data_IF_291063476005
#
_entry.id   IF_291063476005
#
_cell.length_a   1.000
_cell.length_b   1.000
_cell.length_c   1.000
_cell.angle_alpha   90.00
_cell.angle_beta   90.00
_cell.angle_gamma   90.00
#
_symmetry.space_group_name_H-M   'P 1'
#
loop_
_entity.id
_entity.type
_entity.pdbx_description
1 polymer ?
#
# COMPACT_ATOMS: atom_id res chain seq x y z
N UNK A 1 8.74 -10.06 -54.97
CA UNK A 1 8.78 -11.16 -55.83
C UNK A 1 8.11 -12.30 -54.91
N UNK A 2 6.40 -12.11 -55.05
CA UNK A 2 6.01 -12.80 -53.54
C UNK A 2 6.19 -14.58 -53.31
N UNK A 3 6.23 -14.99 -52.65
CA UNK A 3 6.94 -16.70 -52.14
C UNK A 3 5.79 -16.99 -52.94
N UNK A 4 5.07 -18.13 -53.49
CA UNK A 4 3.95 -18.58 -53.77
C UNK A 4 3.88 -20.01 -52.64
N UNK A 5 5.67 -20.19 -52.50
CA UNK A 5 5.37 -21.36 -51.88
C UNK A 5 4.74 -21.01 -49.68
N UNK A 6 5.14 -20.21 -49.82
CA UNK A 6 4.56 -19.74 -48.57
C UNK A 6 2.69 -19.41 -48.28
N UNK A 7 2.62 -18.55 -49.47
CA UNK A 7 1.11 -18.26 -49.94
C UNK A 7 0.57 -19.99 -50.06
N UNK A 8 0.93 -20.49 -50.55
CA UNK A 8 0.17 -22.23 -50.59
C UNK A 8 0.18 -22.76 -49.35
N UNK A 9 1.29 -22.51 -48.29
CA UNK A 9 0.84 -22.96 -46.87
C UNK A 9 0.23 -22.50 -46.15
N UNK A 10 -0.33 -20.94 -46.14
CA UNK A 10 -0.91 -20.05 -45.59
C UNK A 10 -2.29 -20.25 -46.30
N UNK A 11 -2.69 -20.63 -47.33
CA UNK A 11 -3.99 -21.23 -47.73
C UNK A 11 -4.17 -22.88 -47.81
N UNK A 12 -3.54 -23.41 -47.65
CA UNK A 12 -3.64 -25.13 -46.78
C UNK A 12 -3.68 -24.31 -45.39
N UNK A 13 -3.31 -24.50 -44.86
CA UNK A 13 -3.17 -24.23 -42.88
C UNK A 13 -4.86 -23.20 -42.61
N UNK A 14 -4.85 -22.47 -43.15
CA UNK A 14 -6.47 -21.96 -43.79
C UNK A 14 -7.61 -22.94 -43.92
N UNK A 15 -7.35 -23.40 -44.77
CA UNK A 15 -8.54 -24.98 -45.56
C UNK A 15 -8.99 -25.86 -44.46
N UNK A 16 -7.34 -26.22 -43.59
CA UNK A 16 -7.80 -27.71 -42.89
C UNK A 16 -8.98 -27.30 -42.10
N UNK A 17 -9.29 -26.38 -41.14
CA UNK A 17 -10.04 -26.09 -40.13
C UNK A 17 -11.70 -26.15 -40.93
N UNK A 18 -11.95 -25.95 -42.30
CA UNK A 18 -13.12 -25.45 -43.02
C UNK A 18 -13.53 -27.24 -43.32
N UNK A 19 -12.93 -28.72 -43.19
CA UNK A 19 -13.24 -29.61 -44.16
C UNK A 19 -12.91 -30.29 -42.73
N UNK A 20 -12.26 -30.37 -41.45
CA UNK A 20 -12.41 -31.19 -40.37
C UNK A 20 -13.72 -30.92 -39.67
N UNK A 21 -13.70 -32.48 -39.16
CA UNK A 21 -15.02 -32.05 -38.07
C UNK A 21 -14.89 -31.14 -36.49
N UNK A 22 -15.41 -31.14 -36.02
CA UNK A 22 -15.21 -29.88 -35.13
C UNK A 22 -14.21 -30.92 -33.82
N UNK A 23 -14.12 -31.57 -33.76
CA UNK A 23 -13.38 -32.83 -32.68
C UNK A 23 -11.99 -32.52 -33.57
N UNK A 24 -11.61 -32.57 -35.01
CA UNK A 24 -10.35 -32.40 -35.56
C UNK A 24 -9.92 -31.16 -36.20
N UNK A 25 -10.98 -30.20 -35.86
CA UNK A 25 -10.61 -28.62 -35.78
C UNK A 25 -10.26 -28.13 -34.61
N UNK A 26 -10.81 -28.64 -33.31
CA UNK A 26 -10.34 -28.43 -32.15
C UNK A 26 -8.15 -28.99 -32.03
N UNK A 27 -8.24 -30.11 -32.36
CA UNK A 27 -7.33 -30.46 -32.65
C UNK A 27 -5.97 -29.67 -33.54
N UNK A 28 -6.56 -29.27 -34.37
CA UNK A 28 -5.88 -28.51 -35.60
C UNK A 28 -5.68 -27.14 -34.85
N UNK A 29 -6.36 -26.44 -34.14
CA UNK A 29 -6.66 -25.10 -32.76
C UNK A 29 -5.32 -25.52 -32.10
N UNK A 30 -5.21 -26.74 -31.31
CA UNK A 30 -4.03 -26.87 -30.58
C UNK A 30 -2.87 -26.98 -31.38
N UNK A 31 -2.88 -27.70 -32.02
CA UNK A 31 -1.47 -27.88 -33.15
C UNK A 31 -1.10 -26.30 -33.83
N UNK A 32 -2.12 -25.69 -34.07
CA UNK A 32 -1.38 -24.26 -34.76
C UNK A 32 -1.10 -23.61 -33.59
N UNK A 33 -1.57 -23.88 -32.89
CA UNK A 33 -1.13 -23.00 -31.34
C UNK A 33 0.23 -23.60 -30.88
N UNK A 34 0.49 -24.86 -30.60
CA UNK A 34 1.91 -25.12 -30.32
C UNK A 34 2.73 -25.09 -31.25
N UNK A 35 2.50 -25.40 -32.65
CA UNK A 35 3.45 -24.41 -33.91
C UNK A 35 4.16 -22.94 -33.86
N UNK A 36 2.80 -22.31 -33.50
CA UNK A 36 2.76 -20.76 -33.50
C UNK A 36 3.54 -20.29 -32.12
N UNK A 37 3.55 -21.28 -30.74
CA UNK A 37 4.90 -21.06 -29.68
C UNK A 37 6.19 -21.57 -29.97
N UNK A 38 6.32 -22.31 -30.92
CA UNK A 38 7.40 -23.01 -31.24
C UNK A 38 8.27 -22.04 -32.09
N UNK A 39 7.57 -21.47 -33.29
CA UNK A 39 7.73 -20.24 -34.10
C UNK A 39 8.03 -19.03 -33.30
N UNK A 40 7.60 -18.76 -32.47
CA UNK A 40 7.27 -17.76 -31.91
C UNK A 40 7.89 -17.95 -30.23
N UNK A 41 8.78 -18.34 -30.07
CA UNK A 41 9.14 -18.38 -28.49
C UNK A 41 8.90 -17.49 -27.25
N UNK A 42 9.31 -15.74 -28.04
CA UNK A 42 9.20 -15.03 -27.16
C UNK A 42 7.68 -14.60 -26.70
N UNK A 43 6.75 -14.95 -27.38
CA UNK A 43 5.11 -15.38 -27.26
C UNK A 43 4.85 -16.26 -26.02
N UNK A 44 5.55 -17.35 -26.70
CA UNK A 44 5.11 -18.66 -25.43
C UNK A 44 5.45 -18.72 -23.94
N UNK A 45 6.71 -17.47 -23.57
CA UNK A 45 6.58 -16.92 -22.26
C UNK A 45 6.00 -15.10 -22.29
N UNK A 46 6.05 -14.99 -20.62
CA UNK A 46 5.54 -13.65 -20.65
C UNK A 46 6.85 -13.45 -19.61
N UNK A 47 6.71 -11.97 -19.23
CA UNK A 47 7.32 -11.56 -18.09
C UNK A 47 6.56 -11.72 -16.54
N UNK A 48 7.65 -12.49 -15.59
CA UNK A 48 6.82 -12.01 -14.42
C UNK A 48 7.38 -11.14 -13.46
N UNK A 49 6.84 -10.33 -12.21
CA UNK A 49 6.64 -9.56 -11.66
C UNK A 49 5.90 -10.37 -10.23
N UNK A 50 6.62 -11.45 -9.45
CA UNK A 50 5.60 -11.89 -7.98
C UNK A 50 6.05 -11.34 -7.23
N UNK A 51 5.81 -11.41 -5.94
CA UNK A 51 6.02 -10.86 -4.84
C UNK A 51 8.06 -11.12 -4.31
N UNK A 52 8.24 -12.67 -4.66
CA UNK A 52 9.30 -13.24 -4.54
C UNK A 52 10.42 -12.59 -5.33
N UNK A 53 9.82 -12.07 -6.31
CA UNK A 53 10.97 -11.18 -7.17
C UNK A 53 11.02 -9.52 -6.71
N UNK A 54 10.37 -9.27 -6.18
CA UNK A 54 10.73 -7.89 -5.04
C UNK A 54 11.88 -7.59 -4.67
N UNK A 55 12.77 -6.90 -4.85
CA UNK A 55 13.89 -7.23 -3.61
C UNK A 55 13.48 -6.29 -2.51
N UNK A 56 14.82 -6.61 -1.47
CA UNK A 56 14.07 -6.24 -0.21
C UNK A 56 14.68 -4.75 0.20
N UNK A 57 14.95 -4.21 -0.57
CA UNK A 57 15.33 -2.40 -0.99
C UNK A 57 13.40 -1.95 -0.95
N UNK A 58 13.87 -0.69 -0.70
CA UNK A 58 12.80 -0.32 -1.44
C UNK A 58 12.08 -0.26 -2.57
N UNK A 59 10.69 -0.65 -2.10
CA UNK A 59 10.15 -1.32 -3.69
C UNK A 59 10.05 0.25 -4.26
N UNK A 60 10.48 1.30 -4.17
CA UNK A 60 10.29 2.31 -5.23
C UNK A 60 11.24 3.51 -5.01
N UNK A 61 12.05 3.79 -5.21
CA UNK A 61 13.21 4.55 -5.03
C UNK A 61 13.45 5.68 -6.07
N UNK A 62 12.66 6.96 -5.79
CA UNK A 62 13.54 8.01 -6.90
C UNK A 62 14.29 9.13 -6.38
N UNK A 63 15.63 9.15 -7.13
CA UNK A 63 16.54 9.91 -6.41
C UNK A 63 16.00 11.43 -7.41
N UNK A 64 15.09 11.94 -7.11
CA UNK A 64 14.69 13.22 -7.24
C UNK A 64 14.55 13.42 -8.55
N UNK A 65 13.10 14.42 -9.04
CA UNK A 65 12.62 14.72 -10.75
C UNK A 65 11.99 13.99 -11.11
N UNK A 66 12.75 11.94 -10.99
CA UNK A 66 12.00 10.95 -11.88
C UNK A 66 10.15 10.87 -11.73
N UNK A 67 9.51 11.02 -10.78
CA UNK A 67 8.22 11.92 -10.80
C UNK A 67 7.86 12.77 -11.75
N UNK A 68 8.30 13.79 -12.43
CA UNK A 68 8.19 14.67 -13.11
C UNK A 68 8.65 14.09 -14.35
N UNK A 69 7.63 13.71 -15.74
CA UNK A 69 7.99 13.10 -16.47
C UNK A 69 8.97 14.48 -17.77
N UNK A 70 9.97 14.12 -18.39
CA UNK A 70 10.80 15.32 -18.44
C UNK A 70 9.82 16.01 -19.41
N UNK A 71 9.29 17.22 -19.83
CA UNK A 71 8.60 17.95 -20.05
C UNK A 71 9.43 18.40 -20.90
N UNK A 72 9.49 17.64 -22.11
CA UNK A 72 9.18 18.62 -23.39
C UNK A 72 7.79 18.70 -23.51
N UNK A 73 7.70 20.04 -24.31
CA UNK A 73 6.67 20.74 -24.45
C UNK A 73 5.19 19.68 -25.05
N UNK A 74 4.53 18.80 -24.24
CA UNK A 74 3.63 18.38 -24.69
C UNK A 74 2.68 19.47 -24.80
N UNK A 75 1.88 19.13 -26.47
CA UNK A 75 0.95 20.19 -26.61
C UNK A 75 -0.50 20.07 -25.72
N UNK A 76 -1.07 21.19 -25.47
CA UNK A 76 -1.88 21.17 -24.20
C UNK A 76 -3.42 20.26 -24.44
N UNK A 77 -3.98 19.29 -23.59
CA UNK A 77 -4.57 17.93 -23.96
C UNK A 77 -6.06 19.31 -23.90
N UNK A 78 -6.80 18.37 -25.70
CA UNK A 78 -7.94 18.59 -25.76
C UNK A 78 -8.92 17.66 -24.62
N UNK A 79 -9.31 18.66 -23.73
CA UNK A 79 -10.61 18.30 -22.30
C UNK A 79 -11.69 17.57 -23.02
N UNK A 80 -11.63 16.50 -24.28
CA UNK A 80 -12.92 16.26 -24.53
C UNK A 80 -12.97 15.00 -24.71
N UNK A 81 -11.67 14.05 -24.66
CA UNK A 81 -11.64 12.70 -24.67
C UNK A 81 -11.69 11.71 -23.86
N UNK A 82 -12.45 11.31 -22.61
CA UNK A 82 -12.13 10.69 -21.38
C UNK A 82 -11.56 9.26 -21.54
N UNK A 83 -10.70 8.79 -22.63
CA UNK A 83 -10.53 7.54 -22.93
C UNK A 83 -9.13 7.48 -24.39
N UNK A 84 -8.01 8.39 -24.13
CA UNK A 84 -7.13 7.78 -24.88
C UNK A 84 -5.64 7.76 -23.97
N UNK A 85 -5.98 6.48 -23.85
CA UNK A 85 -4.76 5.43 -23.29
C UNK A 85 -4.01 5.49 -24.94
N UNK A 86 -2.77 5.76 -25.28
CA UNK A 86 -1.85 5.56 -26.50
C UNK A 86 -2.02 3.65 -26.34
N UNK A 87 -3.33 2.96 -27.35
CA UNK A 87 -3.13 1.48 -27.58
C UNK A 87 -1.35 0.94 -27.39
N UNK A 88 -0.39 1.79 -28.38
CA UNK A 88 0.83 1.32 -28.70
C UNK A 88 2.08 0.83 -27.33
N UNK A 89 1.19 1.40 -25.58
CA UNK A 89 2.06 1.18 -25.02
C UNK A 89 1.78 0.57 -23.76
N UNK A 90 2.14 -0.91 -23.57
CA UNK A 90 2.00 -1.61 -22.71
C UNK A 90 1.48 -1.09 -21.07
N UNK A 91 0.11 -1.28 -21.13
CA UNK A 91 -0.45 -0.52 -20.15
C UNK A 91 -0.05 -0.64 -18.72
N UNK A 92 0.18 -1.88 -18.19
CA UNK A 92 0.86 -2.35 -17.27
C UNK A 92 2.31 -1.81 -16.84
N UNK A 93 2.97 -1.50 -18.37
CA UNK A 93 4.49 -1.03 -18.64
C UNK A 93 4.57 0.56 -17.84
N UNK A 94 3.39 1.07 -18.13
CA UNK A 94 3.50 2.22 -18.15
C UNK A 94 2.53 2.81 -16.66
N UNK A 95 2.81 1.99 -15.74
CA UNK A 95 1.89 2.29 -14.35
C UNK A 95 2.39 0.84 -13.42
N UNK A 96 2.62 -0.26 -13.45
CA UNK A 96 2.79 -1.32 -12.49
C UNK A 96 4.24 -1.25 -12.36
N UNK A 97 5.14 -1.16 -13.61
CA UNK A 97 6.51 -1.60 -13.51
C UNK A 97 7.11 -0.41 -13.17
N UNK A 98 6.34 1.18 -13.32
CA UNK A 98 6.71 2.55 -13.07
C UNK A 98 7.05 2.43 -11.17
N UNK A 99 5.77 1.70 -10.83
CA UNK A 99 5.96 1.96 -9.23
C UNK A 99 6.62 0.73 -8.35
N UNK A 100 7.15 -0.09 -9.32
CA UNK A 100 8.15 -1.39 -8.67
C UNK A 100 9.79 -1.22 -9.48
N UNK A 101 10.01 0.09 -9.44
CA UNK A 101 11.20 0.55 -10.60
C UNK A 101 12.60 0.04 -9.90
N UNK A 102 12.51 -0.63 -8.60
CA UNK A 102 13.51 -0.74 -8.40
C UNK A 102 13.77 -2.22 -8.54
N UNK A 103 12.74 -2.94 -8.77
CA UNK A 103 12.59 -4.82 -9.47
C UNK A 103 13.18 -4.60 -10.93
N UNK A 104 12.00 -3.65 -11.87
CA UNK A 104 12.51 -3.54 -13.35
C UNK A 104 13.31 -3.47 -13.82
N UNK A 105 14.32 -2.24 -13.09
CA UNK A 105 15.89 -2.03 -13.58
C UNK A 105 16.61 -2.61 -13.35
N UNK A 106 16.79 -4.05 -12.24
CA UNK A 106 18.08 -4.76 -12.26
C UNK A 106 17.96 -6.06 -13.39
N UNK A 107 17.71 -6.18 -14.42
CA UNK A 107 17.75 -6.75 -15.50
C UNK A 107 16.96 -7.99 -15.73
N UNK A 108 17.19 -8.78 -14.41
CA UNK A 108 16.32 -9.99 -14.02
C UNK A 108 14.71 -9.97 -14.54
N UNK A 109 14.28 -9.68 -15.45
CA UNK A 109 12.77 -10.38 -15.58
C UNK A 109 12.80 -11.45 -16.10
N UNK A 110 12.03 -11.83 -14.65
CA UNK A 110 11.63 -13.72 -14.87
C UNK A 110 10.54 -14.01 -16.00
N UNK A 111 11.38 -15.23 -17.01
CA UNK A 111 10.38 -14.96 -18.05
C UNK A 111 9.26 -16.57 -17.52
N UNK A 112 7.86 -16.50 -17.72
CA UNK A 112 7.23 -17.84 -17.42
C UNK A 112 6.71 -18.25 -18.38
N UNK A 113 6.63 -19.62 -18.77
CA UNK A 113 5.25 -19.86 -19.28
C UNK A 113 4.35 -19.48 -19.76
N UNK A 114 3.85 -19.17 -21.00
CA UNK A 114 2.18 -18.68 -20.85
C UNK A 114 1.17 -19.46 -21.03
N UNK A 115 0.05 -19.41 -20.23
CA UNK A 115 -0.41 -20.50 -20.51
C UNK A 115 -1.57 -20.67 -21.55
N UNK A 116 -2.21 -22.07 -21.90
CA UNK A 116 -2.48 -22.40 -23.10
C UNK A 116 -3.75 -21.75 -23.27
N UNK A 117 -5.03 -21.15 -21.96
CA UNK A 117 -5.71 -20.15 -22.29
C UNK A 117 -6.00 -19.16 -22.52
N UNK A 118 -4.62 -18.53 -22.21
CA UNK A 118 -4.78 -16.90 -22.51
C UNK A 118 -4.40 -16.65 -23.83
N UNK A 119 -4.53 -15.11 -24.83
CA UNK A 119 -4.66 -14.63 -25.83
C UNK A 119 -3.22 -14.94 -26.21
N UNK A 120 -3.19 -15.29 -27.67
CA UNK A 120 -1.69 -15.07 -28.26
C UNK A 120 -1.20 -13.53 -28.79
N UNK A 121 -2.28 -12.97 -29.02
CA UNK A 121 -2.23 -11.89 -29.57
C UNK A 121 -1.83 -10.54 -28.44
N UNK A 122 -2.49 -10.91 -27.54
CA UNK A 122 -2.17 -9.86 -26.15
C UNK A 122 -0.37 -10.46 -25.37
N UNK A 123 0.01 -9.58 -24.88
CA UNK A 123 0.83 -9.84 -23.79
C UNK A 123 0.74 -9.69 -22.43
N UNK A 124 0.95 -10.25 -21.79
CA UNK A 124 0.74 -10.63 -20.00
C UNK A 124 1.67 -10.12 -19.30
N UNK A 125 1.49 -9.51 -17.98
CA UNK A 125 2.24 -9.85 -17.11
C UNK A 125 1.95 -10.42 -16.17
N UNK A 126 2.87 -11.38 -15.79
CA UNK A 126 2.10 -12.34 -14.22
C UNK A 126 2.68 -11.93 -13.21
N UNK A 127 1.46 -11.90 -11.90
CA UNK A 127 1.67 -11.38 -10.68
C UNK A 127 1.24 -12.36 -10.06
N UNK A 128 1.11 -11.77 -8.91
CA UNK A 128 0.03 -12.27 -7.47
C UNK A 128 0.10 -11.30 -6.57
N UNK A 129 -1.19 -11.45 -6.18
CA UNK A 129 -1.75 -10.61 -4.72
C UNK A 129 -0.84 -10.01 -3.91
N UNK A 130 -0.30 -10.34 -3.28
CA UNK A 130 0.87 -9.43 -2.51
C UNK A 130 1.52 -8.08 -2.86
N UNK A 131 2.18 -8.61 -4.52
CA UNK A 131 2.32 -7.69 -5.82
C UNK A 131 1.34 -6.52 -5.63
N UNK A 132 0.46 -7.22 -5.89
CA UNK A 132 -0.55 -6.10 -6.61
C UNK A 132 -1.47 -5.55 -5.30
N UNK A 133 -1.07 -6.14 -4.34
CA UNK A 133 -1.98 -5.26 -2.70
C UNK A 133 -0.57 -3.96 -2.73
N UNK A 134 0.50 -4.65 -2.73
CA UNK A 134 1.68 -3.10 -2.49
C UNK A 134 1.93 -2.21 -3.87
N UNK A 135 1.53 -2.91 -4.99
CA UNK A 135 0.71 -1.57 -5.80
C UNK A 135 -0.12 -0.57 -5.38
N UNK A 136 -1.24 -1.18 -5.18
CA UNK A 136 -2.44 -0.14 -4.06
C UNK A 136 -2.02 1.11 -2.93
N UNK A 137 -0.75 -0.12 -2.45
CA UNK A 137 -0.31 0.90 -0.83
C UNK A 137 0.49 1.66 -1.85
N UNK A 138 1.24 1.72 -2.54
CA UNK A 138 2.20 2.26 -2.70
C UNK A 138 1.61 3.53 -4.20
N UNK A 139 0.72 3.54 -4.40
CA UNK A 139 0.18 4.31 -5.48
C UNK A 139 -0.97 5.16 -5.18
N UNK A 140 -1.60 5.26 -3.96
CA UNK A 140 -2.42 5.29 -2.89
C UNK A 140 -2.69 7.14 -3.30
N UNK A 141 -3.79 7.48 -3.88
CA UNK A 141 -3.55 9.26 -3.49
C UNK A 141 -4.05 9.66 -1.81
N UNK A 142 -4.01 10.73 -1.68
CA UNK A 142 -4.27 11.39 -0.78
C UNK A 142 -5.74 11.30 -0.39
N UNK A 143 -6.47 11.85 -1.53
CA UNK A 143 -8.01 12.39 -1.72
C UNK A 143 -9.20 11.45 -2.09
N UNK A 144 -9.73 11.29 -1.19
CA UNK A 144 -11.80 11.02 -2.01
C UNK A 144 -11.43 9.78 -2.73
N UNK A 145 -10.72 8.70 -2.73
CA UNK A 145 -10.85 7.89 -3.57
C UNK A 145 -11.72 7.34 -2.53
N UNK A 146 -13.26 6.92 -3.01
CA UNK A 146 -13.91 5.70 -2.34
C UNK A 146 -13.63 4.40 -3.41
N UNK A 147 -13.04 3.26 -2.27
CA UNK A 147 -13.36 1.59 -2.68
C UNK A 147 -14.91 1.85 -2.95
N UNK A 148 -14.89 1.76 -4.69
CA UNK A 148 -16.20 0.84 -5.20
C UNK A 148 -15.17 -0.21 -5.05
N UNK A 149 -15.49 -1.00 -4.41
CA UNK A 149 -16.46 -2.42 -4.83
C UNK A 149 -17.25 -1.81 -6.01
N UNK A 150 -16.92 -1.73 -7.53
CA UNK A 150 -18.11 -1.65 -8.21
C UNK A 150 -19.01 -2.53 -8.13
N UNK A 151 -20.25 -2.05 -7.99
CA UNK A 151 -21.34 -3.34 -7.87
C UNK A 151 -21.02 -3.65 -9.56
N UNK A 152 -20.72 -4.78 -9.85
CA UNK A 152 -20.43 -5.15 -10.94
C UNK A 152 -22.17 -4.95 -10.98
N UNK A 153 -22.81 -4.95 -12.10
CA UNK A 153 -23.75 -4.28 -11.77
C UNK A 153 -24.95 -5.10 -11.82
N UNK A 154 -25.98 -4.57 -10.80
CA UNK A 154 -27.14 -5.74 -10.16
C UNK A 154 -28.00 -6.56 -11.14
N UNK A 155 -27.50 -6.25 -12.32
CA UNK A 155 -28.22 -7.80 -13.31
C UNK A 155 -27.15 -8.48 -14.63
N UNK A 156 -25.49 -8.16 -13.56
CA UNK A 156 -24.94 -9.01 -13.85
C UNK A 156 -24.10 -9.88 -13.03
N UNK A 157 -24.30 -10.78 -11.92
CA UNK A 157 -23.62 -11.60 -11.28
C UNK A 157 -22.68 -11.94 -11.57
N UNK A 158 -21.64 -11.94 -12.06
CA UNK A 158 -20.32 -12.90 -12.53
C UNK A 158 -19.56 -13.41 -11.36
N UNK A 159 -20.32 -14.27 -10.86
CA UNK A 159 -19.55 -14.84 -9.84
C UNK A 159 -17.77 -15.16 -9.85
N UNK A 160 -17.62 -14.76 -11.32
CA UNK A 160 -16.09 -15.11 -11.50
C UNK A 160 -15.19 -13.93 -12.18
N UNK A 161 -15.47 -12.61 -11.31
CA UNK A 161 -14.97 -11.37 -11.53
C UNK A 161 -15.01 -10.45 -9.93
N UNK A 162 -13.51 -9.69 -10.09
CA UNK A 162 -13.09 -8.96 -9.33
C UNK A 162 -12.88 -7.55 -9.87
N UNK A 163 -13.40 -6.69 -9.27
CA UNK A 163 -12.69 -5.49 -9.71
C UNK A 163 -12.84 -4.50 -7.93
N UNK A 164 -11.99 -3.38 -8.67
CA UNK A 164 -11.49 -2.13 -7.59
C UNK A 164 -11.31 -0.54 -8.16
N UNK A 165 -12.09 -0.02 -7.78
CA UNK A 165 -11.46 1.43 -7.76
C UNK A 165 -10.66 2.13 -6.27
N UNK A 166 -9.85 2.38 -6.82
CA UNK A 166 -8.47 3.31 -5.83
C UNK A 166 -7.97 4.44 -6.43
N UNK A 167 -8.60 5.81 -5.92
CA UNK A 167 -8.25 6.92 -6.54
C UNK A 167 -8.38 7.11 -8.04
N UNK A 168 -7.33 7.56 -8.75
CA UNK A 168 -7.07 7.61 -10.40
C UNK A 168 -6.75 6.21 -11.07
N UNK A 169 -6.30 5.10 -9.81
CA UNK A 169 -6.42 3.50 -10.32
C UNK A 169 -7.80 2.61 -10.70
N UNK A 170 -8.25 1.61 -11.66
CA UNK A 170 -8.91 0.54 -10.94
C UNK A 170 -8.51 -0.19 -12.12
N UNK A 171 -9.07 -1.49 -11.63
CA UNK A 171 -8.53 -2.61 -12.12
C UNK A 171 -9.45 -3.77 -12.31
N UNK A 172 -9.72 -4.30 -13.39
CA UNK A 172 -10.78 -5.47 -13.30
C UNK A 172 -10.24 -7.08 -13.56
N UNK A 173 -10.49 -7.88 -12.97
CA UNK A 173 -10.15 -9.36 -12.91
C UNK A 173 -11.19 -10.35 -12.70
N UNK A 174 -11.10 -11.11 -14.30
CA UNK A 174 -11.86 -12.34 -14.21
C UNK A 174 -11.40 -13.18 -13.35
N UNK A 175 -11.84 -14.28 -12.39
CA UNK A 175 -11.63 -15.60 -12.66
C UNK A 175 -11.96 -16.21 -13.57
N UNK A 176 -10.76 -17.36 -14.10
CA UNK A 176 -11.08 -18.37 -15.25
C UNK A 176 -10.78 -19.77 -14.04
N UNK A 177 -11.35 -20.66 -14.68
CA UNK A 177 -11.37 -21.89 -13.99
C UNK A 177 -11.01 -22.79 -15.22
N UNK A 178 -9.71 -23.60 -15.02
CA UNK A 178 -9.07 -24.81 -16.24
C UNK A 178 -10.47 -25.57 -15.91
N UNK A 179 -11.00 -25.84 -17.59
CA UNK A 179 -12.08 -26.82 -17.46
C UNK A 179 -12.16 -28.38 -17.20
N UNK A 180 -10.60 -28.79 -17.01
CA UNK A 180 -10.25 -29.65 -16.69
C UNK A 180 -8.71 -29.66 -15.38
N UNK A 181 -9.05 -28.82 -14.88
CA UNK A 181 -7.90 -28.45 -13.36
C UNK A 181 -9.04 -27.81 -12.33
N UNK A 182 -8.10 -28.27 -11.06
CA UNK A 182 -8.86 -27.38 -9.84
C UNK A 182 -7.81 -26.16 -9.81
N UNK A 183 -6.80 -25.74 -10.70
CA UNK A 183 -6.67 -24.59 -10.52
C UNK A 183 -7.21 -23.08 -11.06
N UNK A 184 -7.31 -22.30 -9.97
CA UNK A 184 -8.18 -20.97 -10.18
C UNK A 184 -7.05 -19.51 -10.61
N UNK A 185 -7.33 -19.41 -11.43
CA UNK A 185 -6.49 -18.16 -11.83
C UNK A 185 -7.08 -17.28 -12.68
N UNK A 186 -6.35 -15.68 -12.39
CA UNK A 186 -7.39 -14.19 -12.56
C UNK A 186 -6.53 -13.61 -13.58
N UNK A 187 -7.52 -13.10 -14.53
CA UNK A 187 -7.03 -12.35 -15.64
C UNK A 187 -7.43 -11.04 -15.70
N UNK A 188 -6.46 -10.00 -15.63
CA UNK A 188 -7.28 -8.61 -15.34
C UNK A 188 -6.40 -7.30 -16.02
N UNK A 189 -6.85 -6.46 -16.24
CA UNK A 189 -6.51 -5.00 -16.56
C UNK A 189 -6.34 -4.03 -16.17
N UNK A 190 -5.55 -3.07 -15.52
CA UNK A 190 -5.29 -2.28 -14.75
C UNK A 190 -5.53 -0.98 -15.71
N UNK A 191 -6.22 -0.27 -15.61
CA UNK A 191 -6.05 0.81 -15.95
C UNK A 191 -5.32 2.32 -14.98
N UNK A 192 -4.79 2.65 -15.29
CA UNK A 192 -3.64 3.95 -14.20
C UNK A 192 -4.12 5.27 -14.63
N UNK A 193 -3.30 6.27 -13.76
CA UNK A 193 -3.78 7.73 -13.83
C UNK A 193 -3.95 8.13 -15.19
N UNK A 194 -4.92 9.02 -15.68
CA UNK A 194 -5.17 9.64 -16.47
C UNK A 194 -4.23 10.60 -17.26
N UNK A 195 -3.94 11.20 -15.67
CA UNK A 195 -2.30 12.40 -15.54
C UNK A 195 -1.25 11.50 -16.16
N UNK A 196 -0.50 11.90 -16.66
CA UNK A 196 0.96 11.19 -16.72
C UNK A 196 1.70 12.39 -16.01
N UNK A 197 1.04 13.96 -15.52
CA UNK A 197 1.75 14.33 -14.80
C UNK A 197 1.67 14.08 -12.81
N UNK A 198 0.72 13.13 -12.66
CA UNK A 198 0.25 12.91 -11.50
C UNK A 198 2.07 12.08 -10.84
N UNK A 199 2.42 11.98 -9.75
CA UNK A 199 3.34 10.98 -9.42
C UNK A 199 2.24 9.72 -8.94
N UNK A 200 2.84 8.46 -9.82
CA UNK A 200 2.38 7.40 -9.59
C UNK A 200 2.29 7.04 -8.19
N UNK A 201 3.39 7.06 -7.50
CA UNK A 201 3.55 6.40 -6.09
C UNK A 201 3.71 7.84 -5.19
N UNK A 202 3.17 7.28 -4.45
CA UNK A 202 2.77 8.30 -3.20
C UNK A 202 3.95 8.65 -3.03
N UNK A 203 4.56 10.22 -2.76
CA UNK A 203 5.69 10.46 -2.48
C UNK A 203 5.99 10.50 -0.71
N UNK A 204 5.22 10.33 0.15
CA UNK A 204 5.25 10.04 1.45
C UNK A 204 5.25 8.63 2.15
N UNK A 205 4.89 7.85 0.46
CA UNK A 205 5.47 6.07 1.11
C UNK A 205 6.36 5.70 0.24
N UNK A 206 7.47 6.83 -0.19
CA UNK A 206 9.05 6.37 -0.99
C UNK A 206 9.59 5.56 0.59
N UNK A 207 10.55 5.18 0.08
CA UNK A 207 11.15 4.31 1.15
C UNK A 207 10.52 3.12 2.08
N UNK A 208 9.28 2.29 1.40
CA UNK A 208 8.42 1.45 2.26
C UNK A 208 9.54 0.15 1.73
N UNK A 209 9.62 -0.52 2.13
CA UNK A 209 10.21 -2.01 2.00
C UNK A 209 8.97 -3.00 1.67
N UNK A 210 9.34 -4.12 1.01
CA UNK A 210 8.87 -5.28 1.01
C UNK A 210 8.39 -5.70 2.41
N UNK A 211 8.86 -5.69 3.34
CA UNK A 211 8.79 -6.11 4.64
C UNK A 211 7.52 -5.29 5.08
N UNK A 212 7.74 -3.87 5.16
CA UNK A 212 6.91 -3.00 5.25
C UNK A 212 5.59 -3.05 5.25
N UNK A 213 5.26 -3.01 3.88
CA UNK A 213 3.96 -3.49 2.81
C UNK A 213 3.27 -5.01 3.34
N UNK A 214 4.16 -5.41 3.69
CA UNK A 214 3.60 -6.93 4.09
C UNK A 214 3.32 -6.86 5.46
N UNK A 215 3.61 -6.38 6.12
CA UNK A 215 3.11 -6.01 7.82
C UNK A 215 2.15 -5.42 8.13
N UNK A 216 1.95 -4.02 6.67
CA UNK A 216 0.97 -3.03 7.10
C UNK A 216 -0.58 -4.05 6.44
N UNK A 217 -0.54 -5.07 5.49
CA UNK A 217 -1.66 -5.59 4.34
C UNK A 217 -1.53 -7.14 5.91
N UNK A 218 -0.98 -7.59 6.47
CA UNK A 218 -1.49 -8.00 7.68
C UNK A 218 -2.00 -7.74 9.17
N UNK A 219 -1.95 -6.26 9.11
CA UNK A 219 -2.90 -4.92 9.94
C UNK A 219 -1.81 -4.91 11.28
N UNK A 220 -0.40 -4.21 10.72
CA UNK A 220 -0.02 -3.22 11.63
C UNK A 220 -0.52 -2.17 11.35
N UNK A 221 -0.26 -1.55 12.30
CA UNK A 221 -0.76 0.30 12.14
C UNK A 221 -0.12 1.01 10.27
N UNK A 222 -0.89 1.80 9.72
CA UNK A 222 -0.30 2.41 8.73
C UNK A 222 1.08 2.99 9.03
N UNK A 223 0.89 3.42 9.90
CA UNK A 223 2.44 4.29 10.07
C UNK A 223 3.78 2.97 10.26
N UNK A 224 3.50 1.87 10.03
CA UNK A 224 4.60 1.15 10.46
C UNK A 224 5.45 1.01 9.52
N UNK A 225 6.80 0.88 9.92
CA UNK A 225 8.30 0.88 8.96
C UNK A 225 9.19 0.16 10.07
N UNK A 226 9.92 -0.22 9.28
CA UNK A 226 10.87 -1.07 10.06
C UNK A 226 11.98 -0.46 11.07
N UNK A 227 12.01 0.81 10.65
CA UNK A 227 13.05 2.15 11.10
C UNK A 227 11.91 3.08 10.75
N UNK A 228 11.92 4.05 11.44
CA UNK A 228 11.10 5.55 11.39
C UNK A 228 12.43 6.69 11.69
N UNK A 229 12.06 7.39 11.00
CA UNK A 229 12.89 9.30 11.03
C UNK A 229 12.07 9.88 11.35
N UNK A 230 12.69 10.69 12.46
CA UNK A 230 12.13 11.30 13.70
C UNK A 230 12.39 12.89 13.03
N UNK A 231 11.58 13.66 14.22
CA UNK A 231 11.47 15.38 13.42
C UNK A 231 12.99 15.41 13.92
N UNK A 232 13.88 15.06 14.56
CA UNK A 232 14.90 15.06 14.60
C UNK A 232 16.30 15.11 13.65
N UNK A 233 15.38 13.97 13.01
CA UNK A 233 16.33 13.71 11.57
C UNK A 233 17.23 11.84 11.94
N UNK A 234 16.56 11.91 13.15
CA UNK A 234 17.47 10.49 13.65
C UNK A 234 16.48 9.07 12.68
N UNK A 235 17.22 8.36 13.06
CA UNK A 235 16.62 7.18 12.51
C UNK A 235 16.44 5.76 13.64
N UNK A 236 15.97 5.27 14.13
CA UNK A 236 15.46 4.30 15.13
C UNK A 236 14.46 3.55 14.92
N UNK A 237 14.61 1.93 15.31
CA UNK A 237 13.85 1.13 15.26
C UNK A 237 12.51 1.42 15.62
N UNK A 238 11.18 0.41 14.65
CA UNK A 238 9.73 0.83 15.21
C UNK A 238 9.74 0.06 16.83
N UNK A 239 9.13 0.32 17.01
CA UNK A 239 8.66 -0.44 18.56
C UNK A 239 7.77 -2.07 18.57
N UNK A 240 7.00 -1.93 17.39
CA UNK A 240 6.58 -3.22 17.17
C UNK A 240 7.45 -4.01 16.64
N UNK A 241 7.62 -5.41 17.16
CA UNK A 241 8.61 -6.27 17.13
C UNK A 241 7.85 -7.84 16.68
N UNK A 242 6.46 -7.83 17.01
CA UNK A 242 5.40 -8.66 16.87
C UNK A 242 4.35 -8.46 16.96
N UNK A 243 3.64 -9.37 16.62
CA UNK A 243 1.48 -8.89 16.46
C UNK A 243 1.23 -8.53 17.87
N UNK A 244 1.75 -8.95 18.95
CA UNK A 244 1.35 -8.31 20.16
C UNK A 244 1.86 -7.01 20.21
N UNK A 245 2.30 -6.49 19.81
CA UNK A 245 2.87 -5.08 20.22
C UNK A 245 2.06 -4.40 19.74
N UNK A 246 1.04 -4.31 18.59
CA UNK A 246 0.44 -3.72 18.33
C UNK A 246 -0.64 -3.06 19.18
N UNK A 247 -1.26 -3.76 20.26
CA UNK A 247 -1.65 -3.36 21.20
C UNK A 247 -1.04 -2.58 22.34
N UNK A 248 0.30 -2.17 22.29
CA UNK A 248 0.94 -1.51 22.89
C UNK A 248 0.91 -0.07 23.04
N UNK A 249 1.56 0.94 23.97
CA UNK A 249 1.31 2.22 23.55
C UNK A 249 2.82 3.28 22.79
N UNK A 250 3.39 2.27 22.74
CA UNK A 250 4.90 2.92 21.87
C UNK A 250 4.94 3.32 20.90
N UNK A 251 4.24 2.38 19.57
CA UNK A 251 3.63 2.74 18.65
C UNK A 251 3.24 4.02 18.04
N UNK A 252 1.92 4.65 18.95
CA UNK A 252 1.81 6.05 18.98
C UNK A 252 2.63 6.80 19.44
N UNK A 253 3.36 6.60 19.95
CA UNK A 253 4.66 7.87 20.45
C UNK A 253 5.39 7.96 19.08
N UNK A 254 5.15 6.80 18.54
CA UNK A 254 6.49 6.67 17.35
C UNK A 254 5.73 7.34 16.18
N UNK A 255 4.54 6.85 16.45
CA UNK A 255 3.53 8.33 14.97
C UNK A 255 4.25 9.35 15.37
N UNK A 256 4.17 9.80 16.65
CA UNK A 256 4.25 11.67 17.12
C UNK A 256 5.63 12.21 17.09
N UNK A 257 6.64 10.91 17.04
CA UNK A 257 7.99 11.08 17.16
C UNK A 257 8.50 11.09 15.44
N UNK A 258 7.70 10.83 14.44
CA UNK A 258 7.88 10.26 13.04
C UNK A 258 7.34 11.01 12.01
N UNK A 259 8.60 11.96 11.23
CA UNK A 259 8.34 12.39 9.96
C UNK A 259 7.08 11.19 8.85
N UNK A 260 6.96 10.07 9.25
CA UNK A 260 5.99 9.46 8.12
C UNK A 260 5.14 9.71 7.81
N UNK A 261 4.24 9.54 7.20
CA UNK A 261 2.87 9.84 6.61
C UNK A 261 2.17 8.16 6.45
N UNK A 262 1.06 8.01 6.96
CA UNK A 262 0.14 6.73 6.67
C UNK A 262 0.47 6.23 5.66
N UNK A 263 0.15 4.79 5.33
CA UNK A 263 -0.24 4.13 4.33
C UNK A 263 -1.99 4.50 4.27
N UNK A 264 -2.60 4.80 3.56
CA UNK A 264 -4.15 5.11 2.96
C UNK A 264 -5.19 3.75 3.85
N UNK A 265 -4.62 2.40 3.56
CA UNK A 265 -4.57 1.44 3.49
C UNK A 265 -4.64 0.72 5.21
N UNK A 266 -5.77 0.56 6.28
CA UNK A 266 -5.63 -0.22 6.98
C UNK A 266 -6.45 -2.05 7.01
N UNK A 267 -5.65 -2.67 7.96
CA UNK A 267 -6.97 -3.52 8.25
C UNK A 267 -8.16 -3.56 9.47
N UNK A 268 -9.18 -3.28 8.60
CA UNK A 268 -10.35 -2.46 9.61
C UNK A 268 -10.59 -4.04 10.65
N UNK A 269 -10.64 -5.35 10.42
CA UNK A 269 -10.75 -6.22 11.66
C UNK A 269 -9.85 -5.98 12.93
N UNK A 270 -8.52 -5.30 12.77
CA UNK A 270 -7.94 -4.87 13.59
C UNK A 270 -7.67 -3.65 14.35
N UNK A 271 -8.54 -2.63 13.69
CA UNK A 271 -8.78 -1.32 14.16
C UNK A 271 -9.48 -0.47 15.44
N UNK A 272 -10.38 -1.92 15.82
CA UNK A 272 -10.54 -1.50 17.69
C UNK A 272 -9.14 -1.84 17.95
N UNK A 273 -7.94 -2.49 18.31
CA UNK A 273 -6.66 -2.53 18.71
C UNK A 273 -6.25 -1.86 18.42
N UNK A 274 -6.10 -0.44 17.87
CA UNK A 274 -5.90 0.80 17.40
C UNK A 274 -6.16 1.76 18.63
N UNK A 275 -6.97 1.77 18.70
CA UNK A 275 -7.93 2.32 20.02
C UNK A 275 -7.61 2.03 21.14
N UNK A 276 -7.41 0.88 21.42
CA UNK A 276 -7.02 0.31 22.90
C UNK A 276 -5.69 0.73 22.96
N UNK A 277 -4.88 0.66 22.43
CA UNK A 277 -3.39 1.18 22.07
C UNK A 277 -3.28 2.80 22.50
N UNK A 278 -4.34 3.60 22.11
CA UNK A 278 -4.57 4.84 22.21
C UNK A 278 -4.42 5.09 23.50
N UNK A 279 -5.87 4.32 24.39
CA UNK A 279 -6.03 4.07 26.11
C UNK A 279 -4.70 3.61 26.69
N UNK A 280 -4.32 2.93 26.19
CA UNK A 280 -2.93 2.28 26.99
C UNK A 280 -1.76 3.45 26.94
N UNK A 281 -2.00 4.61 26.23
CA UNK A 281 -1.11 5.87 26.17
C UNK A 281 -1.50 6.34 27.60
N UNK A 282 -2.44 6.44 27.12
CA UNK A 282 -3.24 8.10 28.43
C UNK A 282 -3.38 6.77 30.01
N UNK A 283 -3.47 5.73 29.63
CA UNK A 283 -3.43 4.86 31.01
C UNK A 283 -1.48 5.07 31.97
N UNK A 284 -1.17 4.91 30.83
CA UNK A 284 0.39 4.97 31.09
C UNK A 284 0.62 6.50 31.72
N UNK A 285 0.05 7.66 31.03
CA UNK A 285 0.17 8.84 31.57
C UNK A 285 -0.29 8.78 32.97
N UNK A 286 -1.78 8.67 33.19
CA UNK A 286 -2.21 8.46 34.63
C UNK A 286 -2.06 7.35 35.47
N UNK A 287 -1.65 6.36 35.33
CA UNK A 287 -1.09 5.34 36.57
C UNK A 287 0.40 5.32 36.62
N UNK A 288 1.34 5.22 35.28
CA UNK A 288 2.57 5.46 35.80
C UNK A 288 3.44 6.10 35.83
N UNK A 289 3.47 7.19 35.26
CA UNK A 289 3.81 8.81 35.03
C UNK A 289 3.55 9.75 35.85
N UNK A 290 2.10 10.27 36.08
CA UNK A 290 2.09 11.60 36.82
C UNK A 290 2.08 11.02 38.34
N UNK A 291 1.99 9.66 38.70
CA UNK A 291 2.32 9.57 40.22
C UNK A 291 3.55 9.67 40.93
N UNK A 292 4.55 10.00 39.62
CA UNK A 292 5.96 9.79 39.82
C UNK A 292 6.62 11.23 39.87
N UNK A 293 5.60 11.83 40.17
CA UNK A 293 5.79 13.44 40.45
C UNK A 293 4.94 13.76 41.55
N UNK A 294 5.21 15.22 42.21
CA UNK A 294 4.34 15.38 43.19
C UNK A 294 3.24 15.94 43.09
N UNK A 295 2.34 16.06 43.27
CA UNK A 295 1.20 16.93 42.00
C UNK A 295 1.21 17.73 42.66
N UNK A 296 1.61 19.14 42.85
CA UNK A 296 1.94 20.38 42.52
C UNK A 296 3.07 21.01 41.73
N UNK A 297 3.72 19.84 40.99
CA UNK A 297 4.89 20.05 40.46
C UNK A 297 4.30 20.67 38.87
N UNK A 298 5.42 21.40 38.09
CA UNK A 298 5.81 21.46 36.66
C UNK A 298 4.89 20.25 35.87
N UNK A 299 5.56 19.10 36.10
CA UNK A 299 5.80 17.99 35.72
C UNK A 299 4.09 17.40 35.62
N UNK A 300 3.52 17.37 37.06
CA UNK A 300 2.28 16.70 36.96
C UNK A 300 1.19 17.57 36.43
N UNK A 301 1.17 18.86 36.37
CA UNK A 301 0.46 19.97 35.67
C UNK A 301 0.30 19.18 34.02
N UNK A 302 1.69 18.87 33.30
CA UNK A 302 1.76 18.75 32.14
C UNK A 302 1.63 17.38 31.82
N UNK A 303 1.13 16.37 32.95
CA UNK A 303 1.02 15.15 32.54
C UNK A 303 -0.65 15.26 32.61
N UNK A 304 -1.41 16.06 33.23
CA UNK A 304 -2.92 16.34 33.61
C UNK A 304 -3.08 17.14 31.95
N UNK A 305 -2.78 18.42 31.64
CA UNK A 305 -3.39 18.88 30.63
C UNK A 305 -2.81 17.55 29.43
N UNK A 306 -2.05 16.56 29.48
CA UNK A 306 -2.04 15.86 27.92
C UNK A 306 -3.26 14.85 28.35
N UNK A 307 -2.76 14.11 29.52
CA UNK A 307 -3.96 13.70 29.89
C UNK A 307 -5.51 13.70 29.21
N UNK A 308 -5.99 14.85 29.82
CA UNK A 308 -7.33 15.60 29.43
C UNK A 308 -7.29 15.81 27.92
N UNK A 309 -6.20 16.39 27.54
CA UNK A 309 -6.39 16.06 25.86
C UNK A 309 -6.86 14.71 24.97
N UNK A 310 -5.45 13.31 25.40
CA UNK A 310 -5.84 12.64 24.97
C UNK A 310 -7.51 11.94 25.44
N UNK A 311 -7.81 11.57 26.57
CA UNK A 311 -9.06 11.19 26.78
C UNK A 311 -9.93 12.17 25.81
N UNK A 312 -10.35 13.32 25.99
CA UNK A 312 -11.52 13.57 24.84
C UNK A 312 -10.84 12.93 23.63
N UNK A 313 -9.83 12.85 22.80
CA UNK A 313 -10.00 12.60 22.02
C UNK A 313 -10.12 11.19 21.59
N UNK A 314 -9.96 10.43 23.04
CA UNK A 314 -10.47 8.77 22.45
C UNK A 314 -12.12 9.00 22.94
N UNK A 315 -12.70 9.67 23.72
CA UNK A 315 -14.11 10.00 23.97
C UNK A 315 -14.96 9.89 22.87
N UNK A 316 -14.60 11.69 22.29
CA UNK A 316 -14.97 12.01 21.21
C UNK A 316 -14.58 10.98 19.76
N UNK A 317 -13.48 10.02 19.95
CA UNK A 317 -12.43 9.03 18.59
C UNK A 317 -12.96 10.08 17.58
N UNK A 318 -12.10 11.57 17.47
CA UNK A 318 -11.66 12.30 16.70
C UNK A 318 -10.16 13.02 17.22
N UNK A 319 -9.54 13.33 16.67
CA UNK A 319 -8.76 14.65 16.68
C UNK A 319 -9.36 15.97 15.75
N UNK A 320 -9.90 16.31 15.95
CA UNK A 320 -10.96 17.65 15.68
C UNK A 320 -11.28 18.18 17.05
N UNK A 321 -10.84 19.49 16.99
CA UNK A 321 -11.22 20.18 18.07
C UNK A 321 -10.17 20.38 19.31
N UNK A 322 -9.34 19.54 19.05
CA UNK A 322 -8.55 18.96 20.14
C UNK A 322 -7.19 20.40 19.93
N UNK A 323 -7.16 21.55 19.04
CA UNK A 323 -6.41 22.77 19.28
C UNK A 323 -7.03 23.63 20.80
N UNK A 324 -8.63 23.85 20.28
CA UNK A 324 -9.32 24.44 21.42
C UNK A 324 -8.83 24.23 22.96
N UNK A 325 -8.54 22.86 23.21
CA UNK A 325 -8.16 22.07 24.54
C UNK A 325 -6.80 22.63 25.00
N UNK A 326 -6.08 22.47 24.11
CA UNK A 326 -4.41 22.94 24.25
C UNK A 326 -4.55 24.27 23.97
N UNK A 327 -5.08 25.06 23.58
CA UNK A 327 -5.05 26.74 23.69
C UNK A 327 -4.51 27.29 25.05
N UNK A 328 -3.60 28.09 24.99
CA UNK A 328 -3.25 28.55 26.52
C UNK A 328 -2.20 27.43 27.35
N UNK A 329 -2.57 26.45 26.27
CA UNK A 329 -1.42 25.50 27.39
C UNK A 329 -0.08 25.49 26.46
N UNK A 330 1.21 24.49 27.32
CA UNK A 330 2.26 24.33 27.45
C UNK A 330 2.38 23.63 25.90
N UNK A 331 1.23 22.99 25.25
CA UNK A 331 0.95 22.20 24.02
C UNK A 331 -0.04 22.99 22.77
N UNK A 332 -0.21 24.05 23.00
CA UNK A 332 0.06 25.13 22.09
C UNK A 332 0.62 24.31 20.43
N UNK A 333 0.37 24.07 19.53
CA UNK A 333 1.01 23.76 18.32
C UNK A 333 1.74 22.34 18.39
N UNK A 334 1.15 21.56 19.15
CA UNK A 334 2.02 20.19 19.10
C UNK A 334 1.27 19.05 18.04
N UNK A 335 -0.04 19.72 17.42
CA UNK A 335 -0.40 19.45 16.35
C UNK A 335 0.38 19.91 14.76
N UNK A 336 0.11 18.84 13.88
CA UNK A 336 0.47 19.39 12.28
C UNK A 336 2.00 19.52 12.46
N UNK A 337 2.68 20.35 11.59
CA UNK A 337 4.02 20.26 11.47
C UNK A 337 4.77 21.27 12.41
N UNK A 338 3.73 22.04 13.16
CA UNK A 338 4.77 22.59 14.23
C UNK A 338 5.05 21.57 15.28
N UNK A 339 4.30 20.30 15.63
CA UNK A 339 4.81 19.74 16.84
C UNK A 339 6.13 19.07 16.47
N UNK A 340 6.44 19.18 15.34
CA UNK A 340 7.66 18.52 15.22
C UNK A 340 8.92 19.65 15.86
N UNK A 341 8.44 20.90 16.59
CA UNK A 341 9.63 21.72 17.45
C UNK A 341 9.71 21.12 18.82
N UNK A 342 8.66 20.22 19.24
CA UNK A 342 8.54 19.57 20.74
C UNK A 342 9.93 18.45 20.28
N UNK A 343 9.90 17.86 19.62
CA UNK A 343 10.26 16.44 19.38
C UNK A 343 11.59 16.70 18.60
N UNK A 344 12.63 17.77 18.15
CA UNK A 344 13.38 18.09 17.14
C UNK A 344 14.45 17.79 17.98
N UNK A 345 14.47 18.25 19.42
CA UNK A 345 15.64 18.01 20.37
C UNK A 345 16.11 16.81 20.66
N UNK A 346 15.17 15.81 20.68
CA UNK A 346 15.01 14.34 21.31
C UNK A 346 16.72 13.87 20.69
N UNK A 347 16.91 13.18 21.37
CA UNK A 347 18.18 12.47 20.95
C UNK A 347 17.65 10.39 20.72
N UNK A 348 18.48 9.54 19.99
CA UNK A 348 18.40 8.81 19.60
C UNK A 348 17.38 7.65 20.87
N UNK A 349 18.59 7.91 22.05
CA UNK A 349 18.41 6.92 23.21
C UNK A 349 16.96 7.29 23.89
N UNK A 350 16.84 9.19 24.02
CA UNK A 350 15.59 9.32 24.78
C UNK A 350 14.26 8.94 23.67
N UNK A 351 14.53 8.79 22.71
CA UNK A 351 12.80 8.71 21.36
C UNK A 351 12.97 7.06 22.12
N UNK A 352 14.36 6.22 21.93
CA UNK A 352 13.85 4.72 21.80
C UNK A 352 13.47 4.77 23.79
N UNK A 353 14.01 5.29 24.85
CA UNK A 353 13.30 5.15 25.89
C UNK A 353 11.80 5.73 26.25
N UNK A 354 11.73 6.35 25.43
CA UNK A 354 10.20 7.23 25.59
C UNK A 354 9.30 5.86 24.82
N UNK A 355 9.73 5.25 23.74
CA UNK A 355 9.08 4.31 22.79
C UNK A 355 8.93 2.94 23.95
N UNK A 356 10.06 2.78 25.06
CA UNK A 356 9.78 1.34 26.00
C UNK A 356 9.01 1.97 26.99
N UNK A 357 9.11 2.91 27.23
CA UNK A 357 8.55 3.35 28.74
C UNK A 357 7.25 3.04 28.51
N UNK A 358 6.01 3.55 26.38
CA UNK A 358 4.50 3.36 26.52
C UNK A 358 4.63 1.55 25.52
N UNK A 359 5.95 1.02 25.22
CA UNK A 359 5.34 -0.56 24.99
C UNK A 359 5.54 -1.26 26.52
N UNK A 360 6.22 -0.97 27.61
CA UNK A 360 6.44 -2.05 28.48
C UNK A 360 4.82 -2.33 29.43
N UNK A 361 4.03 -1.19 28.97
CA UNK A 361 2.89 -0.56 30.37
C UNK A 361 3.33 -1.16 31.30
N UNK A 362 3.53 -0.56 32.37
CA UNK A 362 3.57 -0.72 33.64
C UNK A 362 2.75 0.48 33.91
N UNK A 363 1.47 -0.40 35.10
CA UNK A 363 0.73 0.44 35.86
C UNK A 363 1.14 0.80 37.10
N UNK A 364 2.90 0.48 37.67
CA UNK A 364 3.25 0.87 38.69
C UNK A 364 3.96 2.36 38.46
N UNK A 365 4.46 3.23 39.86
CA UNK A 365 4.94 3.96 39.31
C UNK A 365 6.34 3.94 38.67
N UNK A 366 6.62 5.34 38.11
CA UNK A 366 8.20 4.49 37.43
C UNK A 366 8.94 5.02 38.91
N UNK A 367 10.40 4.13 38.56
CA UNK A 367 11.56 4.22 39.81
C UNK A 367 11.86 6.04 39.42
N UNK A 368 12.66 5.95 41.03
CA UNK A 368 13.27 7.59 40.57
C UNK A 368 14.36 7.94 39.27
N UNK A 369 15.09 6.64 38.94
CA UNK A 369 16.14 6.38 37.59
C UNK A 369 15.24 7.08 36.49
N UNK A 370 14.18 6.50 36.44
CA UNK A 370 13.43 6.79 35.11
C UNK A 370 12.79 7.96 35.36
N UNK A 371 12.37 8.67 36.39
CA UNK A 371 11.53 9.37 36.90
C UNK A 371 12.53 10.46 36.37
N UNK A 372 13.75 10.64 36.83
CA UNK A 372 14.97 11.06 36.92
C UNK A 372 15.42 11.50 35.08
N UNK A 373 15.50 10.38 34.59
CA UNK A 373 15.54 10.69 33.06
C UNK A 373 14.64 11.10 31.75
N UNK A 374 13.10 10.81 32.69
CA UNK A 374 12.01 11.48 31.95
C UNK A 374 12.43 12.89 31.71
N UNK A 375 12.01 13.14 33.30
CA UNK A 375 12.01 14.80 33.49
C UNK A 375 12.56 16.07 32.35
N UNK A 376 13.72 15.79 32.23
CA UNK A 376 14.17 17.32 31.13
C UNK A 376 13.37 16.56 29.72
N UNK A 377 13.21 15.81 29.07
CA UNK A 377 12.13 14.89 28.08
C UNK A 377 10.51 15.23 28.56
N UNK A 378 10.28 15.21 29.64
CA UNK A 378 8.99 14.66 30.21
C UNK A 378 7.63 15.76 28.70
N UNK A 379 7.91 16.79 28.55
CA UNK A 379 7.40 18.04 27.51
C UNK A 379 7.37 17.50 26.30
N UNK A 380 8.30 17.35 26.16
CA UNK A 380 8.39 16.43 24.25
C UNK A 380 7.87 14.90 24.32
N UNK A 381 7.89 14.44 24.96
CA UNK A 381 7.73 12.87 25.00
C UNK A 381 5.79 12.95 25.35
N UNK A 382 5.59 13.82 25.69
CA UNK A 382 3.62 14.01 25.87
C UNK A 382 3.02 14.89 25.03
N UNK A 383 4.10 15.79 24.49
CA UNK A 383 4.17 16.14 23.29
C UNK A 383 3.77 14.87 21.81
N UNK A 384 4.66 13.89 21.73
CA UNK A 384 4.77 13.14 21.06
C UNK A 384 3.17 12.19 21.39
N UNK A 385 2.65 12.30 22.08
CA UNK A 385 1.65 11.08 22.84
C UNK A 385 0.29 11.76 22.28
N UNK A 386 0.33 13.22 22.53
CA UNK A 386 -0.58 14.07 22.23
C UNK A 386 -0.81 13.59 20.58
N UNK A 387 0.45 14.18 19.67
CA UNK A 387 0.09 14.44 18.60
C UNK A 387 0.33 12.64 17.43
N UNK A 388 0.59 11.65 18.43
CA UNK A 388 0.11 9.97 18.11
C UNK A 388 -0.80 9.39 17.92
N UNK A 389 -1.58 9.90 19.37
CA UNK A 389 -3.01 10.02 19.03
C UNK A 389 -3.74 11.00 18.10
N UNK A 390 -3.64 12.17 18.28
CA UNK A 390 -4.32 12.75 17.13
C UNK A 390 -4.43 12.53 15.77
N UNK A 391 -3.30 12.31 15.08
CA UNK A 391 -2.35 11.31 13.89
C UNK A 391 -3.56 10.52 13.58
N UNK A 392 -3.76 9.52 14.70
CA UNK A 392 -4.66 8.43 14.59
C UNK A 392 -5.84 8.55 13.98
N UNK A 393 -6.26 9.25 15.19
CA UNK A 393 -8.02 9.28 15.12
C UNK A 393 -8.12 10.62 13.50
N UNK A 394 -7.43 11.26 13.48
CA UNK A 394 -7.60 11.98 12.05
C UNK A 394 -7.21 11.20 10.98
N UNK A 395 -6.38 10.48 11.03
CA UNK A 395 -5.94 9.39 9.64
C UNK A 395 -7.34 8.38 9.44
N UNK A 396 -7.58 7.57 10.87
CA UNK A 396 -9.23 6.93 10.93
C UNK A 396 -10.30 7.60 10.13
N UNK A 397 -10.68 9.22 10.53
CA UNK A 397 -11.78 9.48 10.27
C UNK A 397 -11.81 10.73 8.93
N UNK A 398 -10.58 10.50 8.47
CA UNK A 398 -10.42 11.42 7.08
C UNK A 398 -9.52 10.65 6.34
N UNK A 399 -8.79 10.03 6.32
CA UNK A 399 -7.54 9.67 5.26
C UNK A 399 -8.00 7.90 4.73
N UNK A 400 -8.24 7.08 6.23
CA UNK A 400 -7.87 5.40 6.27
C UNK A 400 -9.18 5.36 5.31
N UNK A 401 -8.88 4.05 4.73
CA UNK A 401 -9.63 3.10 3.87
C UNK A 401 -9.24 1.58 4.68
N UNK A 402 -10.28 0.94 4.51
CA UNK A 402 -10.22 -0.33 4.57
C UNK A 402 -9.84 -1.20 3.83
N UNK A 403 -8.61 -1.88 4.43
CA UNK A 403 -8.77 -3.19 2.91
C UNK A 403 -9.54 -3.91 2.21
N UNK A 404 -9.85 -3.93 1.20
CA UNK A 404 -10.90 -4.40 0.81
C UNK A 404 -10.72 -5.90 0.87
N UNK A 405 -11.83 -6.62 0.90
CA UNK A 405 -12.37 -7.91 1.37
C UNK A 405 -11.93 -9.09 0.79
N UNK A 406 -11.92 -8.79 -0.44
CA UNK A 406 -11.40 -9.87 -1.51
C UNK A 406 -9.98 -10.30 -1.72
N UNK A 407 -9.03 -8.97 -0.73
CA UNK A 407 -7.15 -9.36 -0.03
C UNK A 407 -7.61 -10.27 0.87
N UNK A 408 -8.38 -10.50 1.47
CA UNK A 408 -8.28 -11.61 2.65
C UNK A 408 -9.26 -12.86 1.72
N UNK A 409 -9.04 -13.04 0.76
CA UNK A 409 -9.58 -14.29 -0.36
C UNK A 409 -8.66 -15.00 -0.56
N UNK A 410 -8.57 -16.53 0.59
CA UNK A 410 -7.65 -17.47 0.12
C UNK A 410 -7.35 -17.49 -1.22
N UNK A 411 -8.54 -17.90 -1.55
CA UNK A 411 -8.49 -18.48 -3.10
C UNK A 411 -7.29 -17.59 -4.04
N UNK A 412 -7.71 -16.33 -4.01
CA UNK A 412 -7.24 -14.95 -4.84
C UNK A 412 -5.51 -15.55 -4.70
N UNK A 413 -5.17 -15.49 -3.30
CA UNK A 413 -4.04 -15.63 -2.72
C UNK A 413 -3.05 -16.46 -3.55
N UNK A 414 -3.88 -17.77 -3.75
CA UNK A 414 -2.82 -18.42 -3.90
C UNK A 414 -2.85 -18.37 -5.75
N UNK A 415 -3.86 -17.92 -6.28
CA UNK A 415 -3.91 -17.87 -7.83
C UNK A 415 -2.62 -17.12 -8.87
N UNK A 416 -2.45 -17.24 -9.56
CA UNK A 416 -1.71 -16.69 -10.40
C UNK A 416 -2.71 -15.57 -11.30
N UNK A 417 -2.13 -14.53 -11.31
CA UNK A 417 -3.19 -13.35 -11.54
C UNK A 417 -1.99 -12.97 -13.05
N UNK A 418 -2.62 -12.56 -14.24
CA UNK A 418 -2.34 -12.21 -15.68
C UNK A 418 -2.55 -10.61 -15.63
N UNK A 419 -2.20 -9.60 -15.91
CA UNK A 419 -1.97 -8.46 -16.26
C UNK A 419 -1.93 -8.64 -17.54
N UNK A 420 -3.05 -8.33 -18.60
CA UNK A 420 -3.35 -7.77 -20.11
C UNK A 420 -2.97 -6.41 -20.57
N UNK A 421 -2.82 -6.09 -21.79
CA UNK A 421 -2.53 -4.78 -22.00
C UNK A 421 -4.29 -4.20 -22.37
N UNK A 422 -4.68 -3.28 -22.50
CA UNK A 422 -6.34 -2.59 -23.08
C UNK A 422 -6.40 -2.88 -24.08
N UNK A 423 -5.67 -3.63 -25.29
CA UNK A 423 -6.04 -4.17 -26.29
C UNK A 423 -6.42 -5.39 -26.46
N UNK A 424 -6.99 -5.95 -24.98
CA UNK A 424 -7.13 -7.41 -25.06
C UNK A 424 -9.18 -7.29 -25.29
N UNK A 425 -9.87 -6.58 -25.42
CA UNK A 425 -11.42 -6.05 -25.36
C UNK A 425 -12.03 -6.55 -26.38
N UNK A 426 -11.12 -6.48 -27.59
CA UNK A 426 -11.84 -6.52 -28.57
C UNK A 426 -12.73 -7.68 -29.26
N UNK A 427 -12.65 -8.63 -28.58
CA UNK A 427 -13.29 -9.81 -28.59
C UNK A 427 -14.73 -10.20 -27.75
#
# INVERSE_FOLDING_TARGET
>A
MVDWAKAAVIVALCTIPLVLSPVAAQNAALFFRWLYFLIFKDKAHCDALCWDDLALEPLHSCQGNCCIPDTGPIPPPDVTSSRRHNPTTRCYESTFTRAFNTAWRGGGRRKVPRPQYLSIVANYLRTDVDTLLAFIVLTAPRSTGVWHTLPLSSNHVWDNAFAFQYGTFSGVFHRVQEKHGAETHFIGHLCGPLNPQSPLVNPNLQGLTKADVRHIAMGYPPFYRQHITTHSGVTIAHPIRTERDMYRGGWVIAIGLSTHEPAELYNARVAPIYGDACSRVLSTINKAITPSFAPSSEAAKLCSIAANAIDEMITSRTGSGIATILYTTPFQDCEGRSGAQFTQALTAEQCVFSLRLFNEFSIAPLDEERSNQLKPILRAVLAAAIAGVCKWWQYKNNVGKPLPEWLNDETLKGAPIWLTDCHGDES
#
